data_IF_431317058350
#
_entry.id   IF_431317058350
#
_cell.length_a   1.000
_cell.length_b   1.000
_cell.length_c   1.000
_cell.angle_alpha   90.00
_cell.angle_beta   90.00
_cell.angle_gamma   90.00
#
_symmetry.space_group_name_H-M   'P 1'
#
loop_
_entity.id
_entity.type
_entity.pdbx_description
1 polymer ?
#
# COMPACT_ATOMS: atom_id res chain seq x y z
N UNK A 1 -3.31 9.19 8.16
CA UNK A 1 -2.82 7.80 8.84
C UNK A 1 -2.32 6.53 7.97
N UNK A 2 -0.74 6.50 7.90
CA UNK A 2 -0.59 5.40 7.40
C UNK A 2 -0.47 4.23 8.37
N UNK A 3 -0.97 3.24 7.57
CA UNK A 3 -1.13 1.47 7.75
C UNK A 3 0.24 0.89 7.55
N UNK A 4 0.49 0.21 8.48
CA UNK A 4 2.07 -0.57 8.49
C UNK A 4 1.73 -2.09 8.70
N UNK A 5 1.46 -2.63 7.90
CA UNK A 5 1.01 -4.42 7.61
C UNK A 5 2.44 -5.01 7.63
N UNK A 6 2.41 -6.55 8.89
CA UNK A 6 3.27 -7.63 7.78
C UNK A 6 1.82 -8.76 8.51
N UNK A 7 2.44 -10.16 7.87
CA UNK A 7 1.97 -10.68 8.06
C UNK A 7 2.95 -12.49 9.09
N UNK A 8 2.91 -12.95 10.17
CA UNK A 8 3.53 -13.89 10.75
C UNK A 8 2.90 -15.22 10.86
N UNK A 9 3.71 -15.87 10.44
CA UNK A 9 3.34 -17.33 10.88
C UNK A 9 2.91 -17.17 12.38
N UNK A 10 1.84 -17.68 12.80
CA UNK A 10 0.97 -17.62 13.61
C UNK A 10 2.48 -19.35 14.56
N UNK A 11 2.35 -20.15 14.44
CA UNK A 11 3.14 -21.41 15.09
C UNK A 11 4.58 -20.49 15.14
N UNK A 12 5.26 -19.76 14.55
CA UNK A 12 6.80 -20.26 14.61
C UNK A 12 7.25 -18.55 15.17
N UNK A 13 6.07 -17.71 14.51
CA UNK A 13 6.26 -16.36 14.42
C UNK A 13 7.48 -15.67 13.68
N UNK A 14 7.69 -16.22 12.53
CA UNK A 14 8.42 -16.01 11.65
C UNK A 14 7.59 -14.59 10.68
N UNK A 15 7.96 -13.84 10.40
CA UNK A 15 7.54 -12.69 9.58
C UNK A 15 7.87 -13.29 8.07
N UNK A 16 6.48 -13.24 7.15
CA UNK A 16 6.29 -14.53 6.00
C UNK A 16 6.55 -13.17 4.97
N UNK A 17 6.82 -11.75 5.05
CA UNK A 17 6.80 -10.70 4.18
C UNK A 17 9.05 -10.94 4.19
N UNK A 18 9.88 -11.85 4.21
CA UNK A 18 11.27 -11.90 4.35
C UNK A 18 11.39 -13.39 4.11
N UNK A 19 12.25 -13.58 3.33
CA UNK A 19 12.28 -15.16 2.82
C UNK A 19 13.73 -15.21 4.11
N UNK A 20 14.37 -16.53 3.46
CA UNK A 20 15.61 -17.12 4.32
C UNK A 20 16.57 -16.29 4.33
N UNK A 21 16.76 -15.37 3.24
CA UNK A 21 18.26 -14.62 2.73
C UNK A 21 17.91 -13.26 3.23
N UNK A 22 16.71 -13.19 3.85
CA UNK A 22 16.15 -11.31 4.21
C UNK A 22 15.70 -10.58 3.52
N UNK A 23 15.54 -11.21 2.30
CA UNK A 23 15.52 -10.15 1.02
C UNK A 23 13.35 -10.29 1.03
N UNK A 24 13.05 -9.98 0.18
CA UNK A 24 11.24 -9.78 -0.36
C UNK A 24 11.06 -10.86 -0.64
N UNK A 25 10.09 -11.20 0.29
CA UNK A 25 10.21 -12.97 -0.56
C UNK A 25 8.42 -13.09 -1.33
N UNK A 26 8.43 -14.05 -1.51
CA UNK A 26 7.16 -13.93 -2.92
C UNK A 26 5.64 -13.21 -2.44
N UNK A 27 5.80 -13.97 -1.34
CA UNK A 27 4.29 -13.55 -0.64
C UNK A 27 3.72 -11.73 -0.31
N UNK A 28 4.95 -11.06 0.12
CA UNK A 28 5.37 -9.99 0.18
C UNK A 28 5.12 -9.33 -1.10
N UNK A 29 5.69 -9.61 -2.43
CA UNK A 29 5.34 -9.32 -3.51
C UNK A 29 4.07 -9.54 -4.50
N UNK A 30 3.37 -10.64 -4.14
CA UNK A 30 2.32 -10.99 -4.12
C UNK A 30 1.26 -9.84 -3.17
N UNK A 31 1.75 -9.75 -1.80
CA UNK A 31 0.87 -8.83 -1.38
C UNK A 31 0.79 -7.45 -1.99
N UNK A 32 1.84 -6.88 -2.13
CA UNK A 32 2.25 -5.58 -3.40
C UNK A 32 1.14 -5.67 -4.34
N UNK A 33 1.19 -6.55 -4.81
CA UNK A 33 0.45 -6.43 -6.06
C UNK A 33 -0.61 -6.33 -6.05
N UNK A 34 -1.42 -7.86 -5.24
CA UNK A 34 -2.54 -7.12 -4.39
C UNK A 34 -3.29 -6.27 -4.29
N UNK A 35 -2.46 -4.69 -2.92
CA UNK A 35 -2.68 -3.94 -3.11
C UNK A 35 -2.95 -2.55 -4.00
N UNK A 36 -1.76 -2.72 -5.25
CA UNK A 36 -1.40 -1.91 -6.56
C UNK A 36 -2.84 -2.30 -7.04
N UNK A 37 -3.35 -2.99 -7.25
CA UNK A 37 -4.40 -3.72 -8.32
C UNK A 37 -5.95 -3.18 -7.72
N UNK A 38 -6.02 -3.38 -6.33
CA UNK A 38 -7.35 -3.11 -5.49
C UNK A 38 -7.50 -2.03 -4.94
N UNK A 39 -6.59 -1.53 -4.16
CA UNK A 39 -6.88 -0.39 -3.50
C UNK A 39 -7.48 0.82 -3.82
N UNK A 40 -7.16 0.87 -5.41
CA UNK A 40 -7.46 2.25 -6.34
C UNK A 40 -9.63 2.12 -6.28
N UNK A 41 -9.97 0.74 -6.19
CA UNK A 41 -11.36 0.81 -6.28
C UNK A 41 -11.72 0.25 -4.72
N UNK A 42 -11.19 0.43 -3.76
CA UNK A 42 -11.23 0.58 -2.30
C UNK A 42 -11.02 1.85 -1.82
N UNK A 43 -10.80 2.79 -3.05
CA UNK A 43 -10.11 4.51 -2.10
C UNK A 43 -11.62 4.63 -1.19
N UNK A 44 -13.06 4.74 -1.18
CA UNK A 44 -13.80 4.90 -0.56
C UNK A 44 -13.99 4.85 1.12
N UNK A 45 -12.97 3.74 0.94
CA UNK A 45 -12.98 3.07 2.64
C UNK A 45 -11.61 3.82 2.99
N UNK A 46 -10.49 4.16 2.38
CA UNK A 46 -9.29 5.25 2.69
C UNK A 46 -9.49 6.93 2.34
N UNK A 47 -10.27 7.26 1.77
CA UNK A 47 -10.71 8.43 1.27
C UNK A 47 -12.13 8.60 1.46
N UNK A 48 -12.50 9.04 2.76
CA UNK A 48 -14.32 9.26 2.19
C UNK A 48 -14.80 10.00 2.03
N UNK A 49 -13.99 11.49 2.13
CA UNK A 49 -14.49 12.39 2.03
C UNK A 49 -14.50 13.22 0.73
N UNK A 50 -14.98 14.37 0.59
CA UNK A 50 -14.21 15.19 -0.39
C UNK A 50 -13.24 16.17 -0.56
N UNK A 51 -12.60 15.94 0.75
CA UNK A 51 -11.55 16.58 1.50
C UNK A 51 -10.60 15.70 1.59
N UNK A 52 -10.52 14.84 1.74
CA UNK A 52 -9.43 13.37 1.75
C UNK A 52 -8.78 13.37 0.16
N UNK A 53 -9.32 13.95 -0.40
CA UNK A 53 -9.12 13.93 -2.69
C UNK A 53 -8.27 15.44 -2.51
N UNK A 54 -8.60 16.23 -1.59
CA UNK A 54 -7.59 17.53 -1.96
C UNK A 54 -6.35 17.36 -1.18
N UNK A 55 -5.93 16.23 -0.71
CA UNK A 55 -4.99 15.84 0.21
C UNK A 55 -3.83 15.20 -0.54
N UNK A 56 -4.82 14.57 -1.54
CA UNK A 56 -3.91 13.47 -2.90
C UNK A 56 -3.35 14.44 -4.40
N UNK A 57 -2.35 15.45 -3.67
CA UNK A 57 -1.47 16.09 -4.71
C UNK A 57 -0.04 15.96 -4.86
N UNK A 58 0.38 16.45 -5.56
CA UNK A 58 2.03 16.10 -5.69
C UNK A 58 2.50 17.10 -5.46
N UNK A 59 3.61 16.72 -4.13
CA UNK A 59 4.54 17.86 -3.87
C UNK A 59 3.87 17.96 -2.43
N UNK A 60 3.16 17.29 -2.01
CA UNK A 60 2.29 17.12 -0.61
C UNK A 60 2.59 16.51 0.52
N UNK A 61 3.82 15.68 0.74
CA UNK A 61 3.96 14.52 0.76
C UNK A 61 2.87 13.57 1.06
N UNK A 62 1.69 13.78 0.56
CA UNK A 62 0.32 12.58 0.52
C UNK A 62 1.23 11.79 -1.12
N UNK A 63 0.83 10.34 -1.44
CA UNK A 63 1.28 9.92 -3.01
C UNK A 63 0.03 9.85 -3.54
N UNK A 64 0.33 10.06 -4.21
CA UNK A 64 -0.72 10.01 -5.67
C UNK A 64 -0.72 9.01 -6.44
N UNK A 65 -0.43 8.15 -6.32
CA UNK A 65 -0.07 6.75 -6.70
C UNK A 65 0.03 5.65 -6.05
N UNK A 66 0.21 4.02 -6.97
CA UNK A 66 0.18 3.09 -6.48
C UNK A 66 1.23 2.60 -6.35
N UNK A 67 2.70 3.23 -6.80
CA UNK A 67 3.83 2.94 -6.83
C UNK A 67 4.54 2.10 -5.65
N UNK A 68 5.27 1.33 -5.60
CA UNK A 68 5.66 1.14 -4.25
C UNK A 68 7.93 0.83 -4.59
N UNK A 69 8.20 1.33 -3.43
CA UNK A 69 10.18 1.40 -3.43
C UNK A 69 10.74 1.04 -1.83
N UNK A 70 11.81 1.16 -1.45
CA UNK A 70 12.25 0.73 -0.78
C UNK A 70 12.72 2.41 0.03
N UNK A 71 12.04 2.72 1.39
CA UNK A 71 12.32 3.76 1.95
C UNK A 71 11.92 4.98 1.06
N UNK A 72 11.41 5.25 0.32
CA UNK A 72 10.72 6.09 -0.91
C UNK A 72 9.63 6.60 -0.31
N UNK A 73 9.43 8.00 -0.15
CA UNK A 73 8.52 9.02 0.60
C UNK A 73 7.55 9.12 -0.69
N UNK A 74 7.92 8.91 -2.06
CA UNK A 74 6.75 9.78 -3.00
C UNK A 74 6.17 8.77 -3.36
N UNK A 75 5.85 7.09 -2.93
CA UNK A 75 5.06 6.42 -3.61
C UNK A 75 4.12 6.27 -2.27
N UNK A 76 2.89 5.66 -3.26
CA UNK A 76 1.80 5.36 -2.35
C UNK A 76 2.06 3.90 -0.69
N UNK A 77 2.71 3.07 -1.46
CA UNK A 77 3.08 1.51 -1.19
C UNK A 77 4.97 2.13 -0.14
N UNK A 78 4.73 2.24 0.17
CA UNK A 78 6.64 2.28 0.67
C UNK A 78 6.88 0.81 1.58
N UNK A 79 8.14 0.54 1.16
CA UNK A 79 8.93 -0.25 2.03
C UNK A 79 9.67 0.18 2.86
N UNK A 80 9.66 0.42 4.38
CA UNK A 80 10.30 1.00 5.23
C UNK A 80 11.52 -0.08 5.84
N UNK A 81 13.13 1.05 5.73
CA UNK A 81 13.94 -0.17 6.18
C UNK A 81 13.88 -0.37 7.17
N UNK A 82 14.82 -1.79 7.41
CA UNK A 82 14.24 -2.56 9.03
C UNK A 82 15.29 -3.81 8.49
N UNK A 83 15.43 -4.66 9.72
CA UNK A 83 16.02 -5.95 9.45
C UNK A 83 15.02 -6.90 9.17
N UNK A 84 14.88 -8.62 8.54
CA UNK A 84 13.91 -9.05 8.00
C UNK A 84 12.53 -9.47 8.89
N UNK A 85 13.28 -9.36 10.18
CA UNK A 85 11.95 -9.70 10.93
C UNK A 85 10.62 -8.20 11.24
N UNK A 86 11.49 -7.27 11.14
CA UNK A 86 11.01 -5.60 11.04
C UNK A 86 9.99 -5.80 9.25
N UNK A 87 9.81 -6.60 8.41
CA UNK A 87 9.56 -5.86 7.12
C UNK A 87 8.14 -6.09 7.27
N UNK A 88 7.51 -5.07 5.89
CA UNK A 88 6.27 -4.42 6.31
C UNK A 88 6.02 -3.66 5.31
N UNK A 89 5.23 -3.30 4.87
CA UNK A 89 4.28 -2.00 3.73
C UNK A 89 4.26 -1.21 4.28
N UNK A 90 4.13 0.08 4.00
CA UNK A 90 3.77 0.78 4.52
C UNK A 90 2.28 1.51 3.34
N UNK A 91 0.87 0.83 3.39
CA UNK A 91 0.14 1.79 3.10
C UNK A 91 -0.07 3.35 3.41
N UNK A 92 -0.06 4.48 2.54
CA UNK A 92 -0.12 5.92 2.56
C UNK A 92 -1.54 6.57 2.42
N UNK A 93 -2.11 5.83 1.87
CA UNK A 93 -3.63 6.14 0.88
C UNK A 93 -4.38 6.85 2.24
N UNK A 94 -4.72 6.00 3.05
CA UNK A 94 -5.75 6.46 4.36
C UNK A 94 -5.35 7.80 4.99
N UNK A 95 -6.72 8.71 4.98
CA UNK A 95 -6.87 9.74 5.12
C UNK A 95 -6.68 9.31 7.09
N UNK A 96 -6.49 10.78 7.48
CA UNK A 96 -6.78 10.31 9.36
C UNK A 96 -8.42 10.56 9.56
N UNK A 97 -9.31 11.22 8.54
CA UNK A 97 -10.83 11.43 8.14
C UNK A 97 -11.79 9.75 8.27
N UNK A 98 -10.56 8.60 8.11
CA UNK A 98 -10.84 7.14 7.34
C UNK A 98 -11.27 6.66 8.62
N UNK A 99 -12.30 5.95 8.75
CA UNK A 99 -13.09 4.81 9.59
C UNK A 99 -11.71 4.04 9.37
N UNK A 100 -11.19 4.22 10.77
CA UNK A 100 -9.86 2.87 10.86
C UNK A 100 -9.78 1.48 10.67
N UNK A 101 -11.11 0.89 11.38
CA UNK A 101 -12.15 -0.64 11.13
C UNK A 101 -11.90 -0.96 9.91
N UNK A 102 -12.70 -0.09 8.51
CA UNK A 102 -12.74 -0.21 7.47
C UNK A 102 -11.64 -0.57 6.76
N UNK A 103 -10.70 0.74 7.33
CA UNK A 103 -9.14 1.00 5.99
C UNK A 103 -8.34 0.21 6.37
N UNK A 104 -8.23 -0.81 7.96
CA UNK A 104 -7.46 -1.62 7.71
C UNK A 104 -7.86 -2.89 7.46
N UNK A 105 -9.40 -3.27 7.39
CA UNK A 105 -10.03 -4.34 6.61
C UNK A 105 -9.97 -4.31 5.24
N UNK A 106 -10.00 -2.71 4.67
CA UNK A 106 -9.86 -2.57 3.11
C UNK A 106 -8.42 -3.25 2.79
N UNK A 107 -7.52 -2.43 3.58
CA UNK A 107 -5.44 -2.81 3.22
C UNK A 107 -5.76 -4.79 2.91
N UNK A 108 -5.76 -4.63 4.29
CA UNK A 108 -5.70 -6.53 4.23
C UNK A 108 -6.72 -7.15 3.69
N UNK A 109 -7.71 -6.79 3.25
CA UNK A 109 -8.65 -7.56 1.82
C UNK A 109 -7.68 -7.81 0.73
N UNK A 110 -7.60 -6.67 0.34
CA UNK A 110 -6.56 -6.34 -1.14
C UNK A 110 -5.23 -6.71 -1.04
N UNK A 111 -4.56 -6.99 -0.10
CA UNK A 111 -3.08 -7.36 -0.23
C UNK A 111 -3.38 -9.39 0.46
N UNK A 112 -4.31 -9.52 0.53
CA UNK A 112 -4.97 -11.22 0.96
C UNK A 112 -5.12 -11.66 -0.79
N UNK A 113 -6.23 -10.67 -1.32
CA UNK A 113 -6.42 -11.39 -2.27
C UNK A 113 -5.13 -11.30 -3.65
N UNK A 114 -4.52 -10.52 -3.11
CA UNK A 114 -2.69 -10.40 -4.26
C UNK A 114 -2.12 -11.82 -4.17
N UNK A 115 -1.91 -11.84 -2.53
CA UNK A 115 -1.79 -13.66 -2.02
C UNK A 115 -2.10 -14.52 -2.69
N UNK A 116 -3.64 -14.71 -3.26
CA UNK A 116 -4.30 -15.70 -3.44
C UNK A 116 -4.64 -15.98 -4.98
N UNK A 117 -4.84 -14.63 -5.18
CA UNK A 117 -4.42 -14.45 -6.87
C UNK A 117 -2.93 -14.65 -7.45
N UNK A 118 -2.07 -14.81 -6.56
CA UNK A 118 -0.84 -14.49 -6.95
C UNK A 118 -0.39 -13.44 -7.88
N UNK A 119 -0.85 -12.37 -7.48
CA UNK A 119 -0.90 -11.27 -8.74
C UNK A 119 0.83 -10.68 -8.42
N UNK A 120 1.57 -10.38 -9.29
CA UNK A 120 2.65 -9.71 -9.39
C UNK A 120 2.73 -8.44 -9.26
N UNK A 121 3.58 -7.67 -7.88
CA UNK A 121 3.70 -6.22 -8.23
C UNK A 121 4.51 -6.10 -9.44
N UNK A 122 4.64 -4.54 -9.58
CA UNK A 122 5.49 -4.09 -10.65
C UNK A 122 6.74 -3.91 -10.11
N UNK A 123 7.44 -3.57 -10.84
CA UNK A 123 8.96 -3.14 -10.83
C UNK A 123 8.69 -1.83 -9.31
N UNK A 124 9.83 -2.21 -8.41
CA UNK A 124 10.07 -1.12 -7.14
C UNK A 124 10.31 0.25 -8.47
N UNK A 125 9.77 0.94 -8.04
CA UNK A 125 10.40 2.56 -8.72
C UNK A 125 11.44 3.13 -8.08
N UNK A 126 12.39 3.46 -9.09
CA UNK A 126 13.72 4.65 -8.81
C UNK A 126 13.08 6.33 -8.76
N UNK A 127 13.61 7.14 -8.22
CA UNK A 127 13.01 8.13 -8.50
C UNK A 127 12.22 9.12 -7.30
N UNK A 128 11.56 9.65 -8.18
CA UNK A 128 10.18 10.74 -7.89
C UNK A 128 9.57 9.99 -7.85
N UNK A 129 8.29 9.55 -7.32
CA UNK A 129 6.91 9.23 -7.51
C UNK A 129 6.13 9.87 -7.96
N UNK A 130 6.63 11.41 -7.51
CA UNK A 130 5.53 12.74 -7.82
C UNK A 130 5.74 13.05 -9.77
N UNK A 131 7.28 12.22 -10.32
CA UNK A 131 7.30 11.89 -12.17
C UNK A 131 6.70 11.21 -12.67
N UNK A 132 6.02 10.34 -12.05
CA UNK A 132 4.48 9.19 -12.55
C UNK A 132 3.72 9.85 -12.91
N UNK A 133 2.61 9.49 -13.35
CA UNK A 133 1.53 9.21 -13.71
C UNK A 133 0.87 9.91 -12.46
N UNK A 134 0.22 10.15 -12.40
CA UNK A 134 -1.15 10.12 -11.34
C UNK A 134 -1.93 8.73 -11.38
N UNK A 135 -2.27 7.85 -10.50
CA UNK A 135 -2.94 6.80 -10.97
C UNK A 135 -4.07 6.45 -10.02
N UNK A 136 -4.53 7.25 -9.05
CA UNK A 136 -5.75 6.89 -8.00
C UNK A 136 -6.74 7.81 -8.62
N UNK A 137 -7.91 8.08 -7.90
CA UNK A 137 -9.56 8.24 -8.28
C UNK A 137 -9.07 9.45 -7.58
N UNK A 138 -9.33 11.15 -8.36
CA UNK A 138 -8.97 12.43 -8.05
C UNK A 138 -9.99 12.75 -7.69
N UNK A 139 -11.29 12.50 -7.59
CA UNK A 139 -12.54 12.79 -6.60
C UNK A 139 -13.33 11.71 -6.14
N UNK A 140 -14.09 11.62 -5.39
CA UNK A 140 -14.99 10.71 -4.32
C UNK A 140 -16.00 10.18 -5.27
N UNK A 141 -16.23 10.64 -6.31
CA UNK A 141 -16.93 10.27 -7.06
C UNK A 141 -16.52 9.32 -8.72
N UNK A 142 -15.51 9.57 -8.32
CA UNK A 142 -14.49 8.60 -9.36
C UNK A 142 -14.24 7.13 -8.48
N UNK A 143 -13.97 7.71 -7.50
CA UNK A 143 -13.73 6.02 -6.68
C UNK A 143 -15.13 5.88 -6.57
N UNK A 144 -16.25 5.87 -6.57
CA UNK A 144 -17.65 5.05 -6.46
C UNK A 144 -18.32 4.54 -7.55
N UNK A 145 -17.96 5.00 -8.69
CA UNK A 145 -18.04 4.89 -10.15
C UNK A 145 -17.31 3.21 -10.05
#
# INVERSE_FOLDING_TARGET
MHIHQSVLDIKTGKNLFADDDGENSKLFLNYIGGLQRYLPAAMPLLAPNMNSYRRLQPWSDAPINMHWSLDNRTVGLRQPNGPPAARRVENRLPGADANPYLAIAASLACGLLGILEEVDATAPIEGSGYDRAHSLPRHIHEALA
#
